data_IF_792946940092
#
_entry.id   IF_792946940092
#
_cell.length_a   1.000
_cell.length_b   1.000
_cell.length_c   1.000
_cell.angle_alpha   90.00
_cell.angle_beta   90.00
_cell.angle_gamma   90.00
#
_symmetry.space_group_name_H-M   'P 1'
#
loop_
_entity.id
_entity.type
_entity.pdbx_description
1 polymer ?
#
# COMPACT_ATOMS: atom_id res chain seq x y z
N UNK A 1 19.08 9.21 18.37
CA UNK A 1 18.38 9.91 18.11
C UNK A 1 16.98 8.85 18.45
N UNK A 2 16.36 8.19 19.40
CA UNK A 2 14.99 7.22 19.04
C UNK A 2 14.24 8.32 18.69
N UNK A 3 13.14 8.31 17.49
CA UNK A 3 12.29 8.90 16.91
C UNK A 3 10.81 8.55 17.85
N UNK A 4 10.47 9.25 18.79
CA UNK A 4 8.77 8.58 19.61
C UNK A 4 7.85 9.03 19.17
N UNK A 5 7.00 8.66 17.44
CA UNK A 5 5.08 9.42 17.73
C UNK A 5 4.66 9.13 18.78
N UNK A 6 4.26 9.96 19.21
CA UNK A 6 2.77 9.94 20.55
C UNK A 6 1.99 8.75 20.37
N UNK A 7 1.72 7.94 21.29
CA UNK A 7 0.66 6.86 21.09
C UNK A 7 -0.56 7.03 21.15
N UNK A 8 -0.71 8.66 21.52
CA UNK A 8 -2.41 8.99 21.02
C UNK A 8 -2.50 10.00 19.67
N UNK A 9 -1.84 9.49 18.90
CA UNK A 9 -1.78 10.09 17.65
C UNK A 9 -2.11 8.68 16.54
N UNK A 10 -1.56 7.81 17.21
CA UNK A 10 -2.13 5.80 16.49
C UNK A 10 -3.59 5.97 17.07
N UNK A 11 -4.44 6.82 17.20
CA UNK A 11 -5.77 5.73 17.46
C UNK A 11 -6.85 5.95 16.92
N UNK A 12 -6.85 7.06 15.83
CA UNK A 12 -7.96 7.38 14.81
C UNK A 12 -8.08 7.05 13.46
N UNK A 13 -8.09 5.51 13.42
CA UNK A 13 -8.19 4.89 11.94
C UNK A 13 -9.04 5.19 11.20
N UNK A 14 -9.98 6.25 11.02
CA UNK A 14 -10.66 6.26 9.84
C UNK A 14 -10.06 7.84 9.16
N UNK A 15 -9.23 7.77 9.37
CA UNK A 15 -8.34 8.50 8.58
C UNK A 15 -7.28 8.31 7.71
N UNK A 16 -7.15 7.31 8.04
CA UNK A 16 -6.59 6.35 7.22
C UNK A 16 -7.03 5.88 5.96
N UNK A 17 -8.59 5.38 6.12
CA UNK A 17 -9.36 5.41 4.85
C UNK A 17 -9.94 6.47 4.28
N UNK A 18 -9.25 8.05 4.39
CA UNK A 18 -10.28 9.15 4.04
C UNK A 18 -9.87 9.63 2.59
N UNK A 19 -10.49 9.70 1.73
CA UNK A 19 -10.40 10.30 0.42
C UNK A 19 -10.69 11.77 0.81
N UNK A 20 -10.36 12.93 0.19
CA UNK A 20 -10.70 14.46 -0.53
C UNK A 20 -11.14 14.46 -1.59
N UNK A 21 -11.99 15.49 -2.17
CA UNK A 21 -12.20 15.46 -2.95
C UNK A 21 -11.56 17.01 -3.94
N UNK A 22 -11.21 17.13 -5.09
CA UNK A 22 -10.64 18.57 -5.37
C UNK A 22 -9.25 18.17 -5.97
N UNK A 23 -8.58 17.61 -5.87
CA UNK A 23 -7.22 16.89 -6.76
C UNK A 23 -7.90 16.37 -8.13
N UNK A 24 -6.96 16.68 -9.31
CA UNK A 24 -7.25 15.86 -10.50
C UNK A 24 -6.52 14.69 -10.67
N UNK A 25 -7.32 13.72 -10.01
CA UNK A 25 -6.92 11.95 -9.40
C UNK A 25 -7.07 11.95 -11.08
N UNK A 26 -5.92 11.24 -11.63
CA UNK A 26 -5.73 10.25 -12.91
C UNK A 26 -6.83 9.10 -12.71
N UNK A 27 -7.89 9.12 -13.69
CA UNK A 27 -8.72 8.13 -13.42
C UNK A 27 -7.76 6.72 -13.79
N UNK A 28 -8.22 5.70 -12.89
CA UNK A 28 -7.05 4.63 -12.51
C UNK A 28 -7.51 3.97 -14.14
N UNK A 29 -6.50 3.47 -15.05
CA UNK A 29 -6.43 3.01 -16.41
C UNK A 29 -7.51 2.01 -16.50
N UNK A 30 -7.33 0.93 -15.24
CA UNK A 30 -7.99 0.31 -14.97
C UNK A 30 -9.47 -0.04 -14.50
N UNK A 31 -10.48 0.31 -15.66
CA UNK A 31 -11.93 0.22 -14.82
C UNK A 31 -12.67 -0.86 -14.97
N UNK A 32 -12.72 -1.56 -13.97
CA UNK A 32 -13.33 -2.75 -13.87
C UNK A 32 -14.59 -2.91 -14.83
N UNK A 33 -15.81 -1.66 -14.36
CA UNK A 33 -17.08 -2.20 -15.08
C UNK A 33 -16.59 -1.35 -16.60
N UNK A 34 -15.70 -0.87 -16.90
CA UNK A 34 -15.58 -0.61 -18.29
C UNK A 34 -14.74 -1.85 -19.01
N UNK A 35 -14.26 -2.51 -18.52
CA UNK A 35 -13.58 -3.95 -18.76
C UNK A 35 -14.50 -4.68 -19.00
N UNK A 36 -15.81 -5.28 -18.14
CA UNK A 36 -16.70 -5.69 -18.44
C UNK A 36 -17.46 -5.58 -19.24
N UNK A 37 -17.97 -4.19 -19.78
CA UNK A 37 -19.05 -3.58 -20.39
C UNK A 37 -18.13 -4.31 -22.15
N UNK A 38 -17.07 -3.91 -21.87
CA UNK A 38 -16.35 -4.34 -23.45
C UNK A 38 -16.03 -5.57 -23.51
N UNK A 39 -16.50 -6.71 -22.55
CA UNK A 39 -16.15 -7.97 -22.27
C UNK A 39 -14.59 -8.52 -22.07
N UNK A 40 -13.76 -7.93 -21.83
CA UNK A 40 -12.37 -8.10 -21.09
C UNK A 40 -11.58 -8.28 -19.72
N UNK A 41 -13.27 -7.88 -18.75
CA UNK A 41 -13.02 -8.42 -17.48
C UNK A 41 -12.57 -9.95 -17.47
N UNK A 42 -11.47 -10.02 -17.03
CA UNK A 42 -10.76 -11.75 -16.70
C UNK A 42 -10.23 -11.29 -16.07
N UNK A 43 -10.78 -11.93 -14.68
CA UNK A 43 -10.36 -12.06 -13.58
C UNK A 43 -9.20 -13.40 -13.34
N UNK A 44 -7.95 -13.55 -12.30
CA UNK A 44 -7.30 -14.61 -12.65
C UNK A 44 -7.97 -15.89 -11.40
N UNK A 45 -8.94 -15.64 -10.86
CA UNK A 45 -9.54 -16.70 -10.92
C UNK A 45 -11.26 -16.63 -11.13
N UNK A 46 -11.67 -17.94 -11.55
CA UNK A 46 -12.64 -17.84 -12.44
C UNK A 46 -13.81 -19.17 -11.67
N UNK A 47 -15.17 -19.31 -11.23
CA UNK A 47 -15.99 -20.28 -10.65
C UNK A 47 -16.08 -20.92 -12.13
N UNK A 48 -16.70 -22.16 -12.03
CA UNK A 48 -17.56 -22.76 -13.12
C UNK A 48 -18.71 -23.71 -12.65
N UNK A 49 -19.45 -23.02 -12.94
CA UNK A 49 -20.95 -24.51 -12.61
C UNK A 49 -20.94 -25.49 -13.23
N UNK A 50 -21.26 -26.51 -12.86
CA UNK A 50 -21.67 -27.76 -13.03
C UNK A 50 -22.17 -29.20 -13.19
N UNK A 51 -23.49 -29.52 -13.56
CA UNK A 51 -24.01 -30.43 -13.63
C UNK A 51 -23.58 -31.95 -14.09
N UNK A 52 -23.40 -32.49 -13.44
CA UNK A 52 -22.50 -33.91 -13.29
C UNK A 52 -23.79 -35.09 -13.20
N UNK A 53 -23.51 -36.12 -14.48
CA UNK A 53 -24.28 -37.29 -13.52
C UNK A 53 -23.88 -38.13 -12.51
N UNK A 54 -25.20 -38.61 -11.78
CA UNK A 54 -24.46 -39.24 -10.73
C UNK A 54 -24.06 -40.85 -11.40
N UNK A 55 -23.38 -41.44 -10.53
CA UNK A 55 -22.76 -42.63 -10.49
C UNK A 55 -23.77 -43.67 -10.19
N UNK A 56 -23.56 -44.83 -11.74
CA UNK A 56 -24.58 -45.81 -11.90
C UNK A 56 -23.48 -47.23 -12.07
N UNK A 57 -24.27 -48.63 -12.16
CA UNK A 57 -23.47 -50.04 -12.17
C UNK A 57 -22.23 -49.63 -14.03
N UNK A 58 -23.44 -48.58 -14.76
CA UNK A 58 -22.92 -48.89 -16.25
C UNK A 58 -21.86 -47.67 -16.14
N UNK A 59 -21.90 -46.78 -15.56
CA UNK A 59 -20.81 -45.25 -15.29
C UNK A 59 -20.39 -45.16 -14.06
N UNK A 60 -19.33 -46.58 -13.73
CA UNK A 60 -18.95 -46.24 -11.97
C UNK A 60 -17.51 -45.62 -12.48
N UNK A 61 -17.56 -44.64 -13.24
CA UNK A 61 -16.00 -43.70 -12.73
C UNK A 61 -15.82 -42.81 -11.53
N UNK A 62 -14.25 -42.66 -11.21
CA UNK A 62 -13.94 -42.17 -10.20
C UNK A 62 -14.55 -40.93 -10.02
N UNK A 63 -14.89 -39.96 -8.87
CA UNK A 63 -15.51 -38.71 -8.72
C UNK A 63 -14.98 -37.98 -9.74
N UNK A 64 -13.15 -37.53 -9.39
CA UNK A 64 -12.63 -37.00 -10.05
C UNK A 64 -12.43 -37.16 -11.73
N UNK A 65 -12.20 -37.93 -12.44
CA UNK A 65 -12.42 -37.80 -13.63
C UNK A 65 -13.58 -38.06 -13.99
N UNK A 66 -14.86 -38.07 -13.95
CA UNK A 66 -16.36 -37.44 -13.77
C UNK A 66 -16.41 -35.66 -13.59
N UNK A 67 -15.49 -34.94 -12.44
CA UNK A 67 -15.35 -34.07 -12.62
C UNK A 67 -14.56 -33.30 -13.62
N UNK A 68 -13.83 -34.01 -13.90
CA UNK A 68 -12.39 -33.34 -15.18
C UNK A 68 -13.63 -33.74 -16.52
N UNK A 69 -14.06 -34.68 -16.72
CA UNK A 69 -15.50 -34.69 -17.74
C UNK A 69 -16.39 -33.79 -17.77
N UNK A 70 -16.82 -33.26 -16.46
CA UNK A 70 -17.41 -32.53 -17.15
C UNK A 70 -17.25 -30.81 -17.18
N UNK A 71 -15.47 -30.70 -16.45
CA UNK A 71 -15.49 -29.41 -17.28
C UNK A 71 -14.94 -29.41 -18.09
N UNK A 72 -14.49 -30.72 -18.90
CA UNK A 72 -14.16 -30.69 -20.50
C UNK A 72 -15.48 -30.29 -21.32
N UNK A 73 -16.78 -31.31 -21.13
CA UNK A 73 -17.92 -31.08 -21.69
C UNK A 73 -18.15 -29.80 -21.60
N UNK A 74 -18.92 -29.18 -20.59
CA UNK A 74 -19.34 -28.02 -20.73
C UNK A 74 -18.66 -26.38 -21.07
N UNK A 75 -17.00 -26.47 -20.27
CA UNK A 75 -16.38 -25.44 -20.32
C UNK A 75 -15.06 -25.73 -21.26
N UNK A 76 -15.02 -26.73 -21.87
CA UNK A 76 -13.70 -26.80 -22.71
C UNK A 76 -12.36 -27.12 -22.15
N UNK A 77 -12.45 -27.29 -20.29
CA UNK A 77 -11.21 -27.36 -19.94
C UNK A 77 -10.70 -28.30 -19.74
N UNK A 78 -10.23 -29.02 -20.96
CA UNK A 78 -9.26 -30.56 -21.16
C UNK A 78 -8.23 -30.86 -20.26
N UNK A 79 -7.29 -30.03 -19.52
CA UNK A 79 -6.05 -29.93 -19.59
C UNK A 79 -5.57 -29.03 -18.31
N UNK A 80 -5.95 -29.69 -16.75
CA UNK A 80 -6.27 -28.47 -15.21
C UNK A 80 -4.97 -29.73 -14.45
N UNK A 81 -4.20 -28.92 -13.85
CA UNK A 81 -3.71 -28.97 -12.12
C UNK A 81 -4.26 -29.43 -11.31
N UNK A 82 -4.23 -29.41 -10.42
CA UNK A 82 -5.47 -30.13 -9.11
C UNK A 82 -4.35 -29.76 -8.27
N UNK A 83 -5.36 -29.76 -7.03
CA UNK A 83 -4.77 -28.83 -5.64
C UNK A 83 -5.17 -30.25 -4.94
N UNK A 84 -4.25 -31.07 -4.52
CA UNK A 84 -4.47 -32.16 -3.66
C UNK A 84 -5.14 -32.14 -2.14
N UNK A 85 -5.19 -30.86 -1.75
CA UNK A 85 -6.68 -30.56 -0.74
C UNK A 85 -7.92 -30.78 -1.37
N UNK A 86 -8.05 -30.85 -2.48
CA UNK A 86 -9.08 -30.52 -2.86
C UNK A 86 -10.01 -32.15 -2.96
N UNK A 87 -8.98 -32.91 -2.84
CA UNK A 87 -9.23 -34.48 -3.14
C UNK A 87 -10.07 -35.06 -1.97
N UNK A 88 -9.45 -34.78 -0.61
CA UNK A 88 -9.85 -34.72 0.83
C UNK A 88 -11.29 -34.69 0.73
N UNK A 89 -12.21 -33.58 0.37
CA UNK A 89 -13.51 -33.38 0.35
C UNK A 89 -14.25 -33.25 -0.89
N UNK A 90 -13.51 -33.76 -2.48
CA UNK A 90 -14.06 -33.66 -3.36
C UNK A 90 -15.48 -34.88 -3.24
N UNK A 91 -15.30 -36.13 -2.95
CA UNK A 91 -16.91 -37.15 -3.01
C UNK A 91 -17.79 -36.88 -2.18
N UNK A 92 -17.67 -35.87 -0.72
CA UNK A 92 -18.40 -35.56 -0.23
C UNK A 92 -19.34 -34.39 -0.80
N UNK A 93 -18.78 -33.74 -1.18
CA UNK A 93 -19.04 -32.17 -1.85
C UNK A 93 -19.75 -32.64 -3.01
N UNK A 94 -19.44 -32.71 -4.14
CA UNK A 94 -20.20 -33.65 -5.14
C UNK A 94 -21.63 -33.99 -4.89
N UNK A 95 -21.81 -34.96 -3.95
CA UNK A 95 -22.66 -35.63 -3.37
C UNK A 95 -23.96 -34.63 -2.80
N UNK A 96 -23.21 -33.46 -1.92
CA UNK A 96 -24.34 -32.69 -1.49
C UNK A 96 -25.46 -32.22 -2.45
N UNK A 97 -25.56 -31.69 -3.31
CA UNK A 97 -26.48 -31.12 -4.15
C UNK A 97 -26.57 -31.71 -5.37
N UNK A 98 -26.77 -33.07 -4.88
CA UNK A 98 -27.01 -33.80 -6.21
C UNK A 98 -26.20 -33.76 -7.84
N UNK A 99 -25.09 -33.78 -7.26
CA UNK A 99 -24.24 -33.91 -8.72
C UNK A 99 -23.64 -32.46 -9.23
N UNK A 100 -24.44 -31.45 -8.55
CA UNK A 100 -24.80 -30.03 -9.15
C UNK A 100 -23.32 -29.39 -7.89
N UNK A 101 -22.27 -28.95 -9.00
CA UNK A 101 -20.89 -28.19 -8.09
C UNK A 101 -20.60 -27.21 -9.05
N UNK A 102 -19.50 -26.32 -7.80
CA UNK A 102 -18.97 -25.21 -8.64
C UNK A 102 -17.43 -25.55 -8.41
N UNK A 103 -16.91 -25.53 -9.16
CA UNK A 103 -15.20 -25.25 -9.39
C UNK A 103 -14.65 -24.23 -9.49
N UNK A 104 -13.59 -23.84 -8.66
CA UNK A 104 -12.54 -22.37 -8.72
C UNK A 104 -11.78 -23.09 -9.31
N UNK A 105 -11.68 -22.70 -10.35
CA UNK A 105 -9.82 -22.37 -11.36
C UNK A 105 -8.72 -20.90 -11.00
N UNK A 106 -8.13 -21.36 -10.73
CA UNK A 106 -6.73 -20.21 -10.76
C UNK A 106 -5.79 -20.67 -12.60
N UNK A 107 -6.26 -18.89 -12.96
CA UNK A 107 -5.44 -18.77 -14.00
C UNK A 107 -3.99 -17.86 -13.38
N UNK A 108 -3.80 -17.76 -12.84
CA UNK A 108 -2.70 -16.59 -12.32
C UNK A 108 -1.55 -17.08 -13.08
N UNK A 109 -0.74 -18.06 -13.09
CA UNK A 109 0.08 -18.98 -14.02
C UNK A 109 0.25 -19.00 -15.05
N UNK A 110 0.07 -18.42 -15.77
CA UNK A 110 0.18 -17.96 -17.30
C UNK A 110 0.89 -18.58 -18.13
N UNK A 111 1.97 -18.69 -17.75
CA UNK A 111 3.30 -19.86 -18.37
C UNK A 111 3.18 -21.12 -18.19
N UNK A 112 2.50 -21.70 -17.01
CA UNK A 112 2.08 -23.12 -17.61
C UNK A 112 0.85 -23.61 -18.46
N UNK A 113 0.34 -22.78 -18.84
CA UNK A 113 -0.96 -22.82 -19.68
C UNK A 113 -2.00 -23.45 -19.12
N UNK A 114 -1.89 -24.23 -18.06
CA UNK A 114 -2.94 -25.23 -18.06
C UNK A 114 -3.82 -24.19 -16.35
N UNK A 115 -4.81 -23.90 -16.13
CA UNK A 115 -5.36 -23.80 -14.80
C UNK A 115 -5.14 -24.96 -13.69
N UNK A 116 -5.38 -24.39 -12.74
CA UNK A 116 -5.41 -25.05 -11.62
C UNK A 116 -6.81 -25.25 -10.83
N UNK A 117 -7.25 -26.31 -10.79
CA UNK A 117 -8.61 -26.45 -10.01
C UNK A 117 -8.03 -26.82 -8.17
N UNK A 118 -8.64 -25.48 -7.97
CA UNK A 118 -8.06 -25.05 -6.46
C UNK A 118 -9.15 -25.18 -5.00
N UNK A 119 -10.25 -25.68 -5.67
CA UNK A 119 -11.82 -25.59 -4.63
C UNK A 119 -12.84 -26.04 -5.58
N UNK A 120 -13.68 -27.07 -4.64
CA UNK A 120 -15.23 -27.68 -5.05
C UNK A 120 -16.19 -27.02 -4.18
N UNK A 121 -17.37 -26.61 -4.57
CA UNK A 121 -18.32 -26.25 -3.79
C UNK A 121 -19.50 -26.53 -4.14
N UNK A 122 -20.61 -27.42 -3.10
CA UNK A 122 -22.21 -27.75 -3.75
C UNK A 122 -22.77 -26.61 -4.12
N UNK A 123 -23.87 -27.12 -5.06
CA UNK A 123 -24.59 -26.38 -5.84
C UNK A 123 -24.29 -24.79 -6.70
N UNK A 124 -24.50 -23.97 -7.09
CA UNK A 124 -24.57 -22.68 -8.05
C UNK A 124 -23.55 -21.62 -7.22
N UNK A 125 -22.27 -21.77 -6.94
CA UNK A 125 -21.90 -21.12 -6.12
C UNK A 125 -21.08 -19.59 -7.00
N UNK A 126 -20.87 -19.43 -8.08
CA UNK A 126 -20.93 -18.95 -9.10
C UNK A 126 -21.31 -17.14 -9.06
N UNK A 127 -21.63 -16.67 -8.09
CA UNK A 127 -22.33 -15.23 -7.88
C UNK A 127 -21.79 -14.64 -6.62
N UNK A 128 -20.81 -15.38 -6.08
CA UNK A 128 -20.27 -15.56 -4.46
C UNK A 128 -18.90 -15.58 -4.72
N UNK A 129 -18.18 -14.80 -5.39
CA UNK A 129 -17.05 -14.80 -5.31
C UNK A 129 -15.96 -13.68 -5.05
N UNK A 130 -15.42 -14.16 -3.99
CA UNK A 130 -14.52 -12.72 -3.32
C UNK A 130 -13.21 -12.81 -3.61
N UNK A 131 -12.46 -11.82 -3.53
CA UNK A 131 -10.74 -11.50 -3.24
C UNK A 131 -10.60 -10.79 -2.50
N UNK A 132 -9.17 -10.72 -1.90
CA UNK A 132 -8.39 -10.19 -0.90
C UNK A 132 -7.32 -9.42 -2.07
N UNK A 133 -7.02 -7.57 -1.91
CA UNK A 133 -5.86 -7.07 -2.68
C UNK A 133 -5.60 -6.20 -1.17
N UNK A 134 -3.91 -6.76 -0.99
CA UNK A 134 -3.41 -6.37 0.73
C UNK A 134 -2.04 -5.49 -0.06
N UNK A 135 -1.91 -4.34 0.64
CA UNK A 135 -1.08 -3.57 0.63
C UNK A 135 -0.13 -3.76 2.09
N UNK A 136 0.96 -4.21 2.18
CA UNK A 136 1.60 -3.73 3.49
C UNK A 136 2.69 -2.83 3.43
N UNK A 137 2.31 -2.03 3.72
CA UNK A 137 3.20 -0.56 3.79
C UNK A 137 3.96 -0.72 5.13
N UNK A 138 6.03 0.12 5.20
CA UNK A 138 6.13 0.05 6.35
C UNK A 138 5.09 0.76 7.82
N UNK A 139 4.48 1.63 7.32
CA UNK A 139 3.81 2.06 8.55
C UNK A 139 2.24 1.22 8.81
N UNK A 140 1.73 1.43 7.32
CA UNK A 140 0.28 0.85 7.05
C UNK A 140 -0.37 -0.22 6.49
N UNK A 141 -0.72 -0.99 6.95
CA UNK A 141 -1.62 -2.37 5.97
C UNK A 141 -2.84 -2.10 5.25
N UNK A 142 -3.19 -1.89 4.53
CA UNK A 142 -4.00 -1.90 3.54
C UNK A 142 -4.56 -2.95 3.15
N UNK A 143 -6.51 -2.94 3.22
CA UNK A 143 -6.92 -4.30 2.22
C UNK A 143 -8.01 -3.85 1.62
N UNK A 144 -8.25 -4.21 0.43
CA UNK A 144 -9.78 -4.16 -0.10
C UNK A 144 -10.19 -5.73 -0.54
N UNK A 145 -11.22 -5.71 -0.24
CA UNK A 145 -12.63 -6.55 -0.97
C UNK A 145 -13.16 -6.49 -2.07
N UNK A 146 -12.86 -7.89 -2.91
CA UNK A 146 -13.47 -7.39 -4.40
C UNK A 146 -14.47 -8.55 -4.76
N UNK A 147 -15.79 -8.15 -5.41
CA UNK A 147 -16.60 -9.05 -5.88
C UNK A 147 -16.17 -9.31 -7.42
N UNK A 148 -15.30 -10.31 -7.40
CA UNK A 148 -15.05 -10.93 -8.77
C UNK A 148 -16.03 -11.63 -9.88
N UNK A 149 -17.38 -11.57 -9.41
CA UNK A 149 -18.29 -12.49 -9.93
C UNK A 149 -18.70 -10.66 -10.82
N UNK A 150 -18.79 -9.90 -10.38
CA UNK A 150 -19.41 -8.67 -10.38
C UNK A 150 -18.11 -7.44 -11.15
N UNK A 151 -17.39 -8.08 -10.97
CA UNK A 151 -15.81 -7.08 -10.94
C UNK A 151 -16.17 -5.33 -10.06
N UNK A 152 -16.42 -5.37 -9.28
CA UNK A 152 -16.37 -4.59 -8.24
C UNK A 152 -15.61 -4.41 -6.82
N UNK A 153 -15.32 -3.93 -6.40
CA UNK A 153 -14.37 -3.18 -5.11
C UNK A 153 -15.69 -2.71 -4.22
N UNK A 154 -15.83 -3.73 -2.85
CA UNK A 154 -17.05 -3.76 -2.18
C UNK A 154 -16.41 -2.84 -0.92
N UNK A 155 -15.20 -2.66 -0.95
CA UNK A 155 -14.63 -1.69 0.29
C UNK A 155 -13.39 -1.90 0.83
N UNK A 156 -12.83 -1.05 1.51
CA UNK A 156 -11.47 -1.37 2.10
C UNK A 156 -11.20 -1.06 3.31
N UNK A 157 -10.29 -1.42 4.12
CA UNK A 157 -10.05 -1.42 5.99
C UNK A 157 -8.30 -1.25 5.67
N UNK A 158 -7.61 -0.41 6.82
CA UNK A 158 -6.45 -0.72 6.67
C UNK A 158 -6.27 -0.35 8.55
N UNK A 159 -5.19 -0.30 8.75
CA UNK A 159 -4.53 -0.75 10.23
C UNK A 159 -3.09 -0.10 10.44
N UNK A 160 -2.27 0.16 11.52
CA UNK A 160 -1.12 0.05 11.49
C UNK A 160 -0.73 -0.79 11.10
N UNK A 161 0.70 -0.93 11.30
CA UNK A 161 1.16 -2.02 10.64
C UNK A 161 1.99 -2.42 12.21
N UNK A 162 1.61 -4.01 12.40
CA UNK A 162 1.93 -4.26 14.09
C UNK A 162 3.90 -4.14 13.91
N UNK A 163 4.30 -4.31 12.92
CA UNK A 163 5.86 -4.21 13.20
C UNK A 163 6.79 -3.23 13.67
N UNK A 164 5.76 -1.58 13.75
CA UNK A 164 6.00 -0.67 14.30
C UNK A 164 6.76 -0.43 15.09
N UNK A 165 6.19 -1.53 16.54
CA UNK A 165 6.74 -1.39 17.74
C UNK A 165 7.94 -2.07 18.34
N UNK A 166 8.44 -2.44 16.78
CA UNK A 166 9.73 -3.20 16.79
C UNK A 166 11.04 -2.47 16.28
N UNK A 167 10.45 -1.34 14.89
CA UNK A 167 11.41 -0.52 14.38
C UNK A 167 10.39 0.16 13.36
N UNK A 168 11.32 1.80 13.41
CA UNK A 168 10.27 2.86 12.48
C UNK A 168 10.09 2.83 10.67
N UNK A 169 11.81 2.00 10.74
CA UNK A 169 12.15 1.77 9.33
C UNK A 169 11.72 0.37 8.72
N UNK A 170 12.57 0.36 7.57
CA UNK A 170 13.24 -1.43 7.15
C UNK A 170 14.16 -1.56 7.88
N UNK A 171 15.30 -0.64 7.62
CA UNK A 171 16.54 -1.39 8.30
C UNK A 171 16.64 -1.44 9.49
N UNK A 172 15.78 -0.86 10.53
CA UNK A 172 15.70 -1.00 11.94
C UNK A 172 14.98 -2.85 12.38
N UNK A 173 13.64 -2.77 11.65
CA UNK A 173 13.31 -3.85 11.93
C UNK A 173 14.27 -4.78 10.79
N UNK A 174 15.31 -4.97 10.02
CA UNK A 174 15.80 -6.02 9.48
C UNK A 174 17.26 -6.40 10.74
N UNK A 175 17.21 -5.21 11.19
CA UNK A 175 18.73 -5.10 12.36
C UNK A 175 17.70 -5.70 13.81
N UNK A 176 16.63 -5.65 13.72
CA UNK A 176 15.83 -6.40 15.08
C UNK A 176 15.35 -8.12 15.05
N UNK A 177 15.07 -8.27 13.44
CA UNK A 177 14.94 -9.59 12.59
C UNK A 177 15.82 -10.99 13.03
N UNK A 178 17.25 -9.81 13.24
CA UNK A 178 18.64 -10.68 13.34
C UNK A 178 18.67 -11.45 15.19
N UNK A 179 17.85 -10.44 15.59
CA UNK A 179 17.95 -10.97 17.24
C UNK A 179 16.93 -12.39 18.05
N UNK A 180 17.07 -13.48 18.29
CA UNK A 180 16.33 -14.62 18.40
C UNK A 180 15.12 -14.32 18.88
N UNK A 181 14.47 -15.34 17.78
CA UNK A 181 12.74 -14.66 17.42
C UNK A 181 12.31 -13.75 16.76
N UNK A 182 13.52 -12.91 16.70
CA UNK A 182 13.02 -11.59 16.17
C UNK A 182 12.35 -11.41 14.54
N UNK A 183 12.88 -12.43 13.55
CA UNK A 183 11.89 -12.65 12.58
C UNK A 183 10.76 -12.82 12.63
N UNK A 184 11.03 -14.12 13.23
CA UNK A 184 9.06 -14.82 14.11
C UNK A 184 8.20 -13.88 13.92
N UNK A 185 8.85 -13.03 15.21
CA UNK A 185 7.49 -12.20 16.19
C UNK A 185 7.25 -10.74 14.81
N UNK A 186 8.66 -10.27 13.79
CA UNK A 186 7.88 -9.91 13.06
C UNK A 186 7.15 -10.17 12.16
N UNK A 187 7.56 -10.90 11.40
CA UNK A 187 6.43 -12.48 10.75
C UNK A 187 5.11 -11.86 11.29
N UNK A 188 4.66 -12.54 12.77
CA UNK A 188 3.59 -12.54 13.54
C UNK A 188 2.95 -11.17 13.34
N UNK A 189 3.45 -10.53 13.69
CA UNK A 189 3.13 -8.94 14.01
C UNK A 189 2.38 -8.99 13.01
N UNK A 190 2.44 -8.67 12.02
CA UNK A 190 2.38 -7.93 10.24
C UNK A 190 1.29 -8.94 10.06
N UNK A 191 0.96 -10.32 10.52
CA UNK A 191 0.28 -11.39 10.01
C UNK A 191 -1.32 -11.02 10.62
N UNK A 192 -0.50 -10.72 12.09
CA UNK A 192 -1.67 -10.05 12.90
C UNK A 192 -2.83 -9.04 12.83
N UNK A 193 -2.11 -8.18 12.12
CA UNK A 193 -2.30 -7.04 11.41
C UNK A 193 -3.41 -7.25 10.21
N UNK A 194 -2.60 -7.94 8.97
CA UNK A 194 -3.19 -7.83 7.92
C UNK A 194 -4.75 -9.32 8.53
N UNK A 195 -5.02 -10.43 9.27
CA UNK A 195 -5.91 -10.64 9.43
C UNK A 195 -7.11 -10.03 10.16
N UNK A 196 -6.54 -8.99 11.09
CA UNK A 196 -7.17 -7.92 11.43
C UNK A 196 -7.91 -7.14 10.88
N UNK A 197 -7.37 -6.65 9.51
CA UNK A 197 -7.88 -5.82 8.59
C UNK A 197 -9.12 -6.49 7.76
N UNK A 198 -8.42 -7.53 7.53
CA UNK A 198 -9.10 -8.70 6.57
C UNK A 198 -10.69 -9.20 7.52
N UNK A 199 -11.01 -9.84 8.87
CA UNK A 199 -11.70 -9.45 9.69
C UNK A 199 -12.81 -8.40 10.02
N UNK A 200 -12.00 -7.60 10.04
CA UNK A 200 -12.64 -5.92 9.47
C UNK A 200 -13.75 -5.96 8.43
N UNK A 201 -13.26 -6.39 6.87
CA UNK A 201 -13.59 -6.19 5.98
C UNK A 201 -14.83 -7.32 6.06
N UNK A 202 -14.87 -8.58 6.22
CA UNK A 202 -15.31 -9.74 5.92
C UNK A 202 -16.84 -9.77 6.73
N UNK A 203 -16.73 -8.61 8.09
CA UNK A 203 -17.35 -8.30 9.67
C UNK A 203 -18.56 -7.13 9.00
N UNK A 204 -17.71 -6.41 8.05
CA UNK A 204 -18.91 -5.00 7.87
C UNK A 204 -18.95 -5.50 6.60
N UNK A 205 -19.56 -6.54 5.86
CA UNK A 205 -20.02 -6.75 4.68
C UNK A 205 -20.43 -8.24 4.13
N UNK A 206 -20.28 -9.07 5.81
CA UNK A 206 -21.48 -10.06 6.56
C UNK A 206 -20.85 -11.29 5.46
N UNK A 207 -19.61 -11.12 5.05
CA UNK A 207 -19.58 -11.83 4.21
C UNK A 207 -18.70 -13.64 4.80
N UNK A 208 -18.68 -14.62 4.76
CA UNK A 208 -18.59 -15.91 5.08
C UNK A 208 -16.80 -15.85 4.38
N UNK A 209 -16.05 -16.21 5.24
CA UNK A 209 -14.39 -16.56 5.09
C UNK A 209 -14.19 -17.67 3.94
N UNK A 210 -15.17 -18.40 3.73
CA UNK A 210 -14.98 -19.35 2.84
C UNK A 210 -15.67 -19.12 0.97
N UNK A 211 -15.97 -18.18 1.50
CA UNK A 211 -16.22 -17.32 -0.45
C UNK A 211 -15.15 -16.41 -0.89
N UNK A 212 -14.20 -16.26 -0.22
CA UNK A 212 -12.66 -15.57 -0.60
C UNK A 212 -11.92 -16.90 -1.22
N UNK A 213 -11.64 -16.44 -2.48
CA UNK A 213 -10.95 -17.21 -3.25
C UNK A 213 -9.25 -16.98 -3.07
N UNK A 214 -9.05 -16.16 -3.21
CA UNK A 214 -7.58 -15.74 -3.42
C UNK A 214 -7.11 -14.28 -2.97
N UNK A 215 -6.28 -14.10 -2.59
CA UNK A 215 -5.30 -13.38 -2.53
C UNK A 215 -4.30 -12.73 -2.84
N UNK A 216 -4.24 -11.37 -3.18
CA UNK A 216 -2.83 -10.79 -3.95
C UNK A 216 -2.14 -9.91 -2.71
N UNK A 217 -1.14 -9.79 -3.06
CA UNK A 217 -0.50 -9.01 -2.09
C UNK A 217 1.16 -7.82 -2.95
N UNK A 218 0.87 -7.08 -2.81
CA UNK A 218 1.97 -5.57 -3.03
C UNK A 218 2.62 -5.43 -1.35
N UNK A 219 4.30 -5.20 -1.34
CA UNK A 219 5.05 -4.75 -0.99
C UNK A 219 6.49 -4.15 -0.62
N UNK A 220 6.97 -3.49 -0.07
CA UNK A 220 8.42 -3.33 -0.36
C UNK A 220 8.97 -4.89 -0.20
N UNK A 221 10.10 -4.67 -0.35
CA UNK A 221 10.85 -5.95 -0.67
C UNK A 221 11.28 -6.84 0.77
N UNK A 222 11.44 -5.49 1.67
CA UNK A 222 11.71 -5.41 3.04
C UNK A 222 10.82 -6.30 3.71
N UNK A 223 9.24 -5.70 3.42
CA UNK A 223 8.02 -6.00 4.30
C UNK A 223 7.49 -7.17 3.74
N UNK A 224 8.05 -8.01 2.10
CA UNK A 224 7.90 -9.11 1.67
C UNK A 224 8.18 -9.57 2.00
N UNK A 225 9.62 -9.94 2.64
CA UNK A 225 10.50 -10.79 3.12
C UNK A 225 10.15 -11.34 4.51
N UNK A 226 9.72 -10.27 5.29
CA UNK A 226 9.38 -10.15 6.76
C UNK A 226 8.08 -11.01 6.74
N UNK A 227 6.95 -10.43 6.01
CA UNK A 227 5.81 -11.48 5.79
C UNK A 227 5.87 -12.93 5.69
N UNK A 228 6.56 -13.49 4.66
CA UNK A 228 6.80 -14.79 4.23
C UNK A 228 7.75 -15.34 5.20
N UNK A 229 8.46 -14.97 6.25
CA UNK A 229 9.47 -15.21 7.40
C UNK A 229 10.71 -15.26 6.41
N UNK A 230 10.98 -14.79 5.37
CA UNK A 230 12.45 -14.98 5.12
C UNK A 230 13.41 -14.04 5.49
N UNK A 231 14.68 -14.59 5.88
CA UNK A 231 15.85 -13.45 6.43
C UNK A 231 15.95 -12.38 5.72
N UNK A 232 16.24 -11.28 6.19
CA UNK A 232 15.85 -9.88 5.11
C UNK A 232 17.26 -9.26 5.43
N UNK A 233 18.76 -9.90 6.26
CA UNK A 233 19.37 -9.23 6.35
C UNK A 233 20.69 -8.97 4.89
N UNK A 234 20.73 -9.92 4.27
CA UNK A 234 21.56 -9.01 3.49
C UNK A 234 20.98 -8.46 2.31
N UNK A 235 19.68 -7.69 2.26
CA UNK A 235 18.86 -6.30 1.78
C UNK A 235 19.75 -5.60 2.11
N UNK A 236 20.02 -5.27 3.62
CA UNK A 236 20.85 -4.23 3.61
C UNK A 236 22.57 -3.97 3.64
N UNK A 237 22.72 -5.31 3.06
CA UNK A 237 24.36 -5.46 2.99
C UNK A 237 24.99 -5.65 2.08
N UNK A 238 26.16 -4.47 1.68
CA UNK A 238 26.90 -4.63 0.30
C UNK A 238 26.79 -6.45 -0.10
N UNK A 239 26.32 -6.85 -1.78
CA UNK A 239 26.01 -5.75 -2.51
C UNK A 239 24.42 -5.63 -2.51
N UNK A 240 24.27 -5.95 -1.60
CA UNK A 240 22.67 -5.50 -1.24
C UNK A 240 21.26 -6.62 -2.01
N UNK A 241 21.70 -7.76 -1.69
CA UNK A 241 21.06 -8.23 -2.54
C UNK A 241 19.64 -9.38 -2.07
N UNK A 242 18.31 -9.18 -2.58
CA UNK A 242 17.63 -9.77 -1.64
C UNK A 242 17.83 -11.10 -1.80
N UNK A 243 16.91 -12.39 -0.41
CA UNK A 243 16.58 -13.57 -1.05
C UNK A 243 16.23 -13.96 -2.35
N UNK A 244 14.78 -13.34 -2.47
CA UNK A 244 13.73 -13.46 -3.90
C UNK A 244 13.15 -12.13 -4.31
N UNK A 245 13.56 -11.92 -4.99
CA UNK A 245 12.72 -11.03 -5.68
C UNK A 245 11.31 -11.74 -6.29
N UNK A 246 11.18 -12.84 -6.96
CA UNK A 246 10.27 -13.18 -7.10
C UNK A 246 9.85 -14.75 -5.90
N UNK A 247 8.45 -14.45 -5.14
CA UNK A 247 8.20 -15.36 -4.36
C UNK A 247 7.14 -16.82 -4.94
N UNK A 248 6.96 -17.78 -4.91
CA UNK A 248 6.40 -18.77 -5.51
C UNK A 248 5.08 -18.58 -4.77
N UNK A 249 3.56 -18.85 -5.46
CA UNK A 249 2.43 -18.69 -4.46
C UNK A 249 2.35 -19.86 -3.53
N UNK A 250 1.82 -19.73 -2.39
CA UNK A 250 2.10 -20.14 -0.97
C UNK A 250 0.41 -20.07 -0.49
N UNK A 251 0.19 -20.96 0.24
CA UNK A 251 -1.24 -21.35 0.42
C UNK A 251 -1.12 -19.94 1.63
N UNK A 252 -2.66 -19.36 2.11
CA UNK A 252 -2.24 -18.30 3.22
C UNK A 252 -2.19 -19.03 4.36
N UNK A 253 -2.71 -20.14 4.80
CA UNK A 253 -2.33 -20.71 6.37
C UNK A 253 -1.74 -21.08 6.30
N UNK A 254 -0.60 -21.19 5.90
CA UNK A 254 0.72 -21.88 6.07
C UNK A 254 1.44 -20.59 6.27
N UNK A 255 0.88 -19.45 6.64
CA UNK A 255 1.65 -18.38 6.86
C UNK A 255 0.95 -17.46 8.32
N UNK A 256 -0.06 -18.13 8.50
CA UNK A 256 -0.87 -17.92 9.54
C UNK A 256 -1.72 -17.38 9.52
N UNK A 257 -2.67 -16.62 8.18
CA UNK A 257 -3.75 -16.30 7.16
C UNK A 257 -4.77 -17.01 8.08
N UNK A 258 -5.84 -16.08 8.52
CA UNK A 258 -7.20 -16.90 9.03
C UNK A 258 -8.19 -17.41 7.77
N UNK A 259 -7.77 -17.65 6.70
CA UNK A 259 -8.03 -18.03 5.24
C UNK A 259 -8.34 -19.30 5.20
N UNK A 260 -9.11 -19.60 4.04
CA UNK A 260 -9.43 -21.59 3.86
C UNK A 260 -7.86 -21.97 3.23
N UNK A 261 -8.25 -23.17 3.07
CA UNK A 261 -7.24 -23.97 2.79
C UNK A 261 -7.05 -23.73 1.54
N UNK A 262 -7.78 -23.32 0.66
CA UNK A 262 -7.74 -23.45 -0.61
C UNK A 262 -7.34 -21.72 -1.55
N UNK A 263 -7.02 -20.60 -0.28
CA UNK A 263 -6.42 -19.77 -0.96
C UNK A 263 -4.95 -19.50 -1.04
N UNK A 264 -4.70 -18.96 -2.11
CA UNK A 264 -3.01 -18.74 -2.36
C UNK A 264 -2.90 -17.75 -2.27
N UNK A 265 -1.40 -17.06 -2.24
CA UNK A 265 -0.96 -15.76 -1.85
C UNK A 265 -0.39 -15.22 -3.02
N UNK A 266 -0.66 -14.05 -3.41
CA UNK A 266 -0.23 -13.96 -4.84
C UNK A 266 0.96 -12.85 -4.66
N UNK A 267 1.90 -12.47 -4.39
CA UNK A 267 2.46 -11.55 -4.97
C UNK A 267 3.08 -11.19 -5.88
N UNK A 268 2.82 -9.61 -5.67
CA UNK A 268 3.66 -8.63 -6.53
C UNK A 268 5.37 -8.99 -6.72
N UNK A 269 6.10 -8.74 -7.60
CA UNK A 269 7.49 -9.15 -7.65
C UNK A 269 8.12 -7.78 -7.72
N UNK A 270 8.99 -7.86 -6.10
CA UNK A 270 10.01 -6.83 -6.54
C UNK A 270 11.31 -6.91 -7.89
N UNK A 271 11.65 -5.71 -7.80
CA UNK A 271 13.20 -5.20 -8.73
C UNK A 271 14.41 -5.92 -8.20
N UNK A 272 13.96 -5.00 -6.93
CA UNK A 272 15.68 -4.98 -5.93
C UNK A 272 15.24 -4.99 -4.37
N UNK A 273 16.43 -4.63 -3.59
CA UNK A 273 16.46 -4.74 -2.28
C UNK A 273 15.09 -3.85 -1.64
N UNK A 274 15.57 -2.22 -2.18
CA UNK A 274 14.61 -1.41 -2.37
C UNK A 274 13.97 -0.45 -3.00
N UNK A 275 13.41 -1.47 -4.28
CA UNK A 275 12.02 -1.70 -5.17
C UNK A 275 11.65 -2.43 -5.46
N UNK A 276 10.49 -2.29 -4.52
CA UNK A 276 9.67 -3.53 -4.35
C UNK A 276 8.09 -4.09 -4.82
N UNK A 277 7.40 -5.02 -4.76
CA UNK A 277 5.93 -5.26 -5.43
C UNK A 277 5.57 -4.06 -5.31
N UNK A 278 5.49 -3.36 -4.81
CA UNK A 278 4.34 -2.52 -4.10
C UNK A 278 4.31 -0.87 -5.54
N UNK A 279 5.61 -0.66 -5.69
CA UNK A 279 6.29 -0.04 -6.98
C UNK A 279 5.73 -0.76 -7.81
N UNK A 280 6.03 -1.82 -8.27
CA UNK A 280 5.89 -2.49 -9.49
C UNK A 280 4.05 -2.21 -9.66
N UNK A 281 3.51 -2.97 -8.60
CA UNK A 281 2.11 -2.87 -8.67
C UNK A 281 1.10 -0.89 -8.30
N UNK A 282 2.32 0.04 -8.40
CA UNK A 282 1.76 1.58 -8.57
C UNK A 282 2.32 1.56 -10.28
N UNK A 283 3.50 1.07 -11.03
CA UNK A 283 3.18 1.52 -12.28
C UNK A 283 2.42 0.69 -13.19
N UNK A 284 2.13 -0.82 -12.50
CA UNK A 284 1.04 -1.55 -13.21
C UNK A 284 -0.51 -0.55 -13.53
N UNK A 285 -0.88 0.09 -12.21
CA UNK A 285 -2.23 1.35 -11.42
C UNK A 285 -1.85 1.99 -12.64
N UNK A 286 -0.46 2.64 -12.87
CA UNK A 286 -0.29 3.86 -13.47
C UNK A 286 -0.81 4.17 -14.83
N UNK A 287 -0.58 3.08 -15.98
CA UNK A 287 -0.16 1.90 -16.91
C UNK A 287 0.91 3.48 -17.95
N UNK A 288 1.50 3.58 -16.91
CA UNK A 288 2.84 4.04 -17.95
C UNK A 288 3.57 3.00 -18.90
N UNK A 289 3.72 2.12 -18.50
CA UNK A 289 4.00 0.83 -19.57
C UNK A 289 2.75 1.08 -20.55
N UNK A 290 1.99 1.40 -20.87
CA UNK A 290 1.03 1.70 -22.06
C UNK A 290 0.99 2.78 -22.87
N UNK A 291 1.81 3.51 -22.27
CA UNK A 291 2.36 4.85 -23.04
C UNK A 291 3.55 5.39 -23.46
N UNK A 292 3.36 6.05 -25.03
CA UNK A 292 5.04 6.74 -25.29
C UNK A 292 5.68 7.70 -25.13
N UNK A 293 4.65 8.27 -23.83
CA UNK A 293 5.19 9.64 -22.93
C UNK A 293 5.81 9.19 -21.92
N UNK A 294 7.05 10.29 -22.18
CA UNK A 294 8.42 10.13 -20.88
C UNK A 294 7.42 10.38 -19.92
N UNK A 295 7.19 9.65 -18.57
CA UNK A 295 6.61 9.24 -16.78
C UNK A 295 7.73 9.61 -16.22
N UNK A 296 7.79 10.59 -15.53
CA UNK A 296 8.33 9.91 -13.83
C UNK A 296 7.40 10.23 -12.75
N UNK A 297 7.36 8.74 -12.60
CA UNK A 297 6.63 8.43 -11.17
C UNK A 297 7.03 8.25 -9.80
N UNK A 298 6.23 8.83 -9.07
CA UNK A 298 7.09 9.11 -7.77
C UNK A 298 6.52 9.15 -6.77
N UNK A 299 6.60 7.47 -5.74
CA UNK A 299 5.67 7.12 -4.59
C UNK A 299 5.88 7.86 -3.47
N UNK A 300 5.69 8.54 -2.77
CA UNK A 300 5.83 9.53 -1.56
C UNK A 300 5.58 8.98 -0.38
N UNK A 301 6.70 7.99 0.47
CA UNK A 301 6.14 7.34 1.55
C UNK A 301 7.35 7.53 2.23
N UNK A 302 8.28 6.11 3.28
CA UNK A 302 9.04 6.21 3.98
C UNK A 302 10.50 6.40 3.30
N UNK A 303 10.39 5.83 1.87
CA UNK A 303 11.59 5.61 1.25
C UNK A 303 12.00 6.13 0.08
N UNK A 304 10.66 7.08 -0.31
CA UNK A 304 10.91 7.68 -2.09
C UNK A 304 11.57 7.05 -2.79
N UNK A 305 10.40 6.42 -3.30
CA UNK A 305 11.05 5.75 -4.64
C UNK A 305 10.21 6.40 -5.79
N UNK A 306 11.06 5.51 -6.66
CA UNK A 306 11.29 6.91 -8.01
C UNK A 306 11.11 6.00 -9.36
N UNK A 307 10.07 6.30 -10.97
CA UNK A 307 10.44 5.69 -11.92
C UNK A 307 10.64 6.47 -12.52
N UNK A 308 11.56 6.22 -13.87
CA UNK A 308 11.05 6.86 -14.92
C UNK A 308 11.26 6.28 -16.62
N UNK A 309 10.47 6.54 -17.19
CA UNK A 309 10.50 6.01 -18.39
C UNK A 309 8.76 5.35 -19.21
N UNK A 310 8.40 4.73 -19.75
CA UNK A 310 7.23 4.90 -20.88
C UNK A 310 7.34 3.16 -21.25
N UNK A 311 6.43 3.41 -22.16
CA UNK A 311 6.12 1.57 -22.96
C UNK A 311 7.61 0.89 -23.43
N UNK A 312 8.53 1.37 -23.67
CA UNK A 312 9.69 0.40 -24.20
C UNK A 312 10.54 0.37 -22.76
N UNK A 313 10.67 1.10 -22.00
CA UNK A 313 11.82 0.82 -20.86
C UNK A 313 10.91 1.74 -19.96
N UNK A 314 12.19 1.53 -18.33
CA UNK A 314 11.16 1.68 -17.16
C UNK A 314 13.23 1.57 -16.52
N UNK A 315 13.20 2.64 -15.45
CA UNK A 315 14.12 2.88 -14.87
C UNK A 315 13.54 3.15 -13.27
N UNK A 316 14.56 2.58 -12.81
CA UNK A 316 14.19 2.79 -11.16
C UNK A 316 15.31 3.39 -9.88
N UNK A 317 14.61 4.21 -9.03
CA UNK A 317 15.95 3.90 -8.25
C UNK A 317 14.85 4.16 -6.38
N UNK A 318 15.48 3.96 -5.68
CA UNK A 318 14.66 4.54 -4.22
C UNK A 318 15.55 4.98 -3.44
N UNK A 319 15.23 6.43 -2.22
CA UNK A 319 15.75 7.48 -2.40
C UNK A 319 15.62 7.61 -0.65
N UNK A 320 16.20 7.58 0.48
CA UNK A 320 16.37 8.39 1.96
C UNK A 320 15.47 8.96 1.81
N UNK A 321 14.42 9.44 1.48
CA UNK A 321 14.02 10.60 2.28
C UNK A 321 13.16 10.71 3.42
N UNK A 322 13.24 9.50 4.32
CA UNK A 322 12.55 9.64 5.49
C UNK A 322 11.23 9.75 6.21
N UNK A 323 10.66 9.77 7.23
CA UNK A 323 9.21 9.84 7.13
C UNK A 323 8.73 11.36 7.55
N UNK A 324 9.65 12.36 7.14
CA UNK A 324 9.27 13.67 7.46
C UNK A 324 8.26 14.09 6.82
N UNK A 325 7.81 14.04 5.76
CA UNK A 325 6.42 14.20 4.96
C UNK A 325 5.04 13.37 5.50
N UNK A 326 5.35 12.36 6.21
CA UNK A 326 4.48 11.69 7.53
C UNK A 326 4.32 11.88 8.55
N UNK A 327 5.13 13.35 8.78
CA UNK A 327 5.08 13.90 10.22
C UNK A 327 5.83 13.00 10.72
N UNK A 328 6.98 12.00 10.63
CA UNK A 328 7.57 11.49 11.41
C UNK A 328 9.11 12.36 11.57
N UNK A 329 9.58 12.36 13.09
CA UNK A 329 10.92 13.37 12.92
C UNK A 329 10.80 14.55 13.29
N UNK A 330 9.47 15.21 13.77
CA UNK A 330 9.28 16.73 13.36
C UNK A 330 8.27 16.95 15.08
N UNK A 331 8.67 17.53 15.78
CA UNK A 331 8.15 17.88 17.27
C UNK A 331 6.67 17.99 17.21
N UNK A 332 6.18 18.92 16.24
CA UNK A 332 5.33 18.83 16.17
C UNK A 332 4.07 18.27 14.96
N UNK A 333 5.05 17.50 14.03
CA UNK A 333 4.09 16.45 13.17
C UNK A 333 3.57 15.51 14.03
N UNK A 334 2.23 15.31 13.06
CA UNK A 334 1.79 13.89 13.03
C UNK A 334 1.31 13.59 11.69
N UNK A 335 0.55 12.29 11.57
CA UNK A 335 -0.42 12.00 10.47
C UNK A 335 -1.43 12.58 10.32
N UNK A 336 -1.87 12.18 9.22
CA UNK A 336 -3.41 13.09 8.91
C UNK A 336 -4.24 12.23 9.55
N UNK A 337 -4.83 12.97 10.70
CA UNK A 337 -5.77 12.79 11.46
C UNK A 337 -6.91 13.85 11.66
N UNK A 338 -7.86 13.66 12.77
CA UNK A 338 -9.01 14.64 13.09
C UNK A 338 -7.73 16.00 14.10
N UNK A 339 -7.41 16.95 13.38
CA UNK A 339 -6.77 18.18 14.01
C UNK A 339 -5.68 17.99 13.78
N UNK A 340 -5.17 17.45 12.98
CA UNK A 340 -4.31 17.94 12.09
C UNK A 340 -4.01 18.93 11.22
N UNK A 341 -3.34 19.88 11.22
CA UNK A 341 -3.38 21.00 10.84
C UNK A 341 -2.84 20.63 8.93
N UNK A 342 -3.69 20.75 7.99
CA UNK A 342 -3.70 20.54 6.85
C UNK A 342 -3.22 21.63 5.99
N UNK A 343 -3.84 23.21 6.17
CA UNK A 343 -3.57 24.32 5.56
C UNK A 343 -2.46 25.42 6.21
N UNK A 344 -1.92 26.20 5.87
CA UNK A 344 -0.94 27.25 6.75
C UNK A 344 -1.03 28.11 5.24
N UNK A 345 -1.55 29.64 6.06
CA UNK A 345 -1.62 31.04 5.37
C UNK A 345 -0.77 31.83 6.47
N UNK A 346 -0.24 32.60 6.22
CA UNK A 346 0.78 33.87 6.88
C UNK A 346 -0.13 35.10 6.50
N UNK A 347 -0.26 35.76 7.36
CA UNK A 347 -0.66 37.51 7.53
C UNK A 347 1.17 37.82 7.07
N UNK A 348 1.41 38.76 5.60
CA UNK A 348 2.41 39.05 5.91
C UNK A 348 3.48 40.22 6.47
N UNK A 349 2.44 41.23 7.52
CA UNK A 349 2.57 42.40 7.96
C UNK A 349 2.88 41.41 9.66
N UNK A 350 1.98 41.31 9.90
CA UNK A 350 1.70 40.16 11.39
C UNK A 350 2.72 39.38 11.29
N UNK A 351 2.81 38.17 10.71
CA UNK A 351 2.95 37.06 10.44
C UNK A 351 2.02 36.30 11.39
N UNK A 352 0.70 36.44 11.71
CA UNK A 352 0.01 35.65 12.25
C UNK A 352 -0.78 34.47 11.46
N UNK A 353 -0.64 33.19 11.87
CA UNK A 353 -1.09 31.94 11.23
C UNK A 353 -2.60 32.02 11.18
N UNK A 354 -3.38 31.67 9.94
CA UNK A 354 -4.78 31.27 10.03
C UNK A 354 -3.96 29.58 9.92
N UNK A 355 -4.75 28.79 10.24
CA UNK A 355 -4.70 27.50 10.63
C UNK A 355 -6.11 26.86 9.92
N UNK A 356 -5.56 25.89 8.83
CA UNK A 356 -7.10 24.74 8.74
C UNK A 356 -6.56 23.77 9.01
N UNK A 357 -7.57 22.69 10.51
CA UNK A 357 -7.55 21.59 10.89
C UNK A 357 -8.36 20.57 10.29
N UNK A 358 -7.80 19.27 9.77
CA UNK A 358 -8.67 18.18 9.73
C UNK A 358 -9.78 18.48 10.57
N UNK A 359 -11.35 18.02 10.10
CA UNK A 359 -12.34 18.29 11.08
C UNK A 359 -12.92 19.66 11.94
N UNK A 360 -12.04 20.55 11.04
CA UNK A 360 -12.20 21.93 11.65
C UNK A 360 -12.62 21.93 13.46
N UNK A 361 -11.32 21.16 13.66
CA UNK A 361 -11.09 20.79 15.33
C UNK A 361 -9.90 21.87 16.03
N UNK A 362 -9.81 21.98 17.33
CA UNK A 362 -8.77 22.56 17.80
C UNK A 362 -7.42 21.99 17.23
N UNK A 363 -6.38 22.41 16.99
CA UNK A 363 -5.01 21.82 16.58
C UNK A 363 -4.45 20.98 17.12
N UNK A 364 -3.97 19.42 16.67
CA UNK A 364 -2.94 18.46 17.55
C UNK A 364 -1.60 18.63 17.41
N UNK A 365 -1.52 18.90 15.97
CA UNK A 365 -0.14 18.91 15.16
C UNK A 365 -0.63 19.23 13.77
N UNK A 366 0.98 18.92 13.30
CA UNK A 366 1.20 19.09 11.78
C UNK A 366 0.92 18.37 10.77
N UNK A 367 0.29 17.53 9.66
CA UNK A 367 0.10 16.95 8.59
C UNK A 367 1.32 17.03 7.93
N UNK A 368 1.53 16.25 6.80
CA UNK A 368 2.81 16.37 5.76
C UNK A 368 2.62 17.31 4.81
N UNK A 369 1.03 17.66 4.62
CA UNK A 369 0.19 18.18 3.40
C UNK A 369 0.84 19.73 4.31
N UNK A 370 0.07 20.01 5.53
CA UNK A 370 0.29 20.90 6.29
C UNK A 370 1.61 21.43 6.90
N UNK A 371 3.08 20.70 6.75
CA UNK A 371 4.30 20.64 6.51
C UNK A 371 5.00 21.42 5.28
N UNK A 372 4.21 21.06 4.12
CA UNK A 372 4.58 21.37 2.80
C UNK A 372 4.11 22.99 2.75
N UNK A 373 3.02 23.30 3.30
CA UNK A 373 2.23 24.11 2.47
C UNK A 373 3.14 25.50 4.30
N UNK A 374 2.75 24.85 4.92
CA UNK A 374 3.90 25.93 6.51
C UNK A 374 4.90 26.45 5.64
N UNK A 375 6.48 25.20 5.08
CA UNK A 375 7.70 25.96 4.85
C UNK A 375 7.50 26.54 3.46
N UNK A 376 5.92 26.38 2.63
CA UNK A 376 6.23 27.56 1.22
C UNK A 376 6.08 28.79 2.11
N UNK A 377 4.98 29.02 3.00
CA UNK A 377 4.41 30.08 3.37
C UNK A 377 5.72 30.72 4.31
N UNK A 378 6.36 29.95 5.23
CA UNK A 378 7.32 30.68 5.54
C UNK A 378 8.73 31.31 5.07
N UNK A 379 8.27 30.37 3.91
CA UNK A 379 9.74 31.02 2.57
C UNK A 379 8.75 32.63 1.82
N UNK A 380 7.71 32.11 1.39
CA UNK A 380 7.10 33.10 0.39
C UNK A 380 6.96 34.67 1.17
N UNK A 381 6.98 34.44 2.95
CA UNK A 381 6.57 35.93 3.56
C UNK A 381 7.76 36.41 4.20
N UNK A 382 8.71 35.75 3.52
CA UNK A 382 10.74 35.70 4.38
C UNK A 382 10.25 35.17 5.24
N UNK A 383 10.10 34.75 5.91
CA UNK A 383 10.30 34.54 7.34
C UNK A 383 11.62 33.47 8.06
N UNK A 384 11.67 32.97 6.54
CA UNK A 384 13.05 32.00 6.68
C UNK A 384 13.58 32.44 5.38
N UNK A 385 14.84 31.68 5.49
CA UNK A 385 15.85 32.19 4.39
C UNK A 385 16.19 30.96 3.46
N UNK A 386 16.56 30.70 2.84
CA UNK A 386 16.53 29.83 1.43
C UNK A 386 17.46 28.57 2.22
N UNK A 387 18.04 28.89 3.37
CA UNK A 387 18.91 27.67 4.07
C UNK A 387 18.29 27.36 5.27
N UNK A 388 17.00 27.72 5.55
CA UNK A 388 15.89 27.09 6.11
C UNK A 388 16.33 28.29 7.59
N UNK A 389 16.73 28.69 7.90
CA UNK A 389 16.76 29.67 9.03
C UNK A 389 16.08 30.69 8.87
N UNK A 390 15.38 30.86 10.88
CA UNK A 390 15.18 31.89 10.57
C UNK A 390 15.27 33.19 10.74
N UNK A 391 14.63 34.49 10.15
CA UNK A 391 15.16 35.66 10.62
C UNK A 391 15.10 36.10 11.53
N UNK A 392 16.25 36.46 12.11
CA UNK A 392 15.80 37.16 13.56
C UNK A 392 15.60 38.85 13.57
N UNK A 393 15.85 39.69 12.55
CA UNK A 393 15.27 40.50 12.75
C UNK A 393 13.91 41.27 12.91
N UNK A 394 13.14 40.13 12.40
CA UNK A 394 11.39 40.07 12.55
C UNK A 394 11.35 40.08 14.06
N UNK A 395 9.99 41.69 14.01
CA UNK A 395 9.20 41.86 15.35
C UNK A 395 8.17 41.33 15.25
N UNK A 396 8.03 39.18 16.26
CA UNK A 396 6.92 39.08 16.06
C UNK A 396 6.47 38.48 17.18
N UNK A 397 6.12 38.01 18.04
CA UNK A 397 5.60 37.20 19.37
C UNK A 397 6.07 36.02 18.99
N UNK A 398 5.46 35.73 17.59
CA UNK A 398 5.38 34.16 17.37
C UNK A 398 6.46 33.45 17.47
N UNK A 399 7.75 34.22 16.49
CA UNK A 399 9.00 33.76 16.61
C UNK A 399 9.91 33.70 17.84
N UNK A 400 10.32 32.53 18.43
CA UNK A 400 11.65 32.51 20.03
C UNK A 400 12.10 31.50 19.96
N UNK A 401 13.41 31.83 20.48
CA UNK A 401 14.68 30.96 20.81
C UNK A 401 14.45 29.89 21.54
N UNK A 402 14.31 28.80 21.31
CA UNK A 402 14.71 27.61 21.83
C UNK A 402 16.07 26.77 21.90
N UNK A 403 16.01 24.92 22.64
CA UNK A 403 17.37 24.32 22.52
C UNK A 403 17.40 24.15 21.28
N UNK A 404 16.79 23.86 20.57
CA UNK A 404 16.92 23.56 18.51
C UNK A 404 17.23 24.56 18.23
N UNK A 405 17.48 26.15 18.43
CA UNK A 405 17.50 26.91 17.41
C UNK A 405 16.63 27.95 18.06
N UNK A 406 15.92 28.74 16.69
CA UNK A 406 14.26 29.23 16.06
C UNK A 406 13.39 28.59 15.91
N UNK A 407 12.43 28.98 16.65
CA UNK A 407 11.13 27.92 16.55
C UNK A 407 10.00 29.24 16.36
N UNK A 408 9.16 28.49 15.48
CA UNK A 408 8.04 29.74 15.27
C UNK A 408 6.78 28.51 15.73
N UNK A 409 5.99 29.91 16.12
CA UNK A 409 4.76 29.25 17.38
C UNK A 409 3.69 29.50 16.07
N UNK A 410 3.10 28.03 15.43
CA UNK A 410 1.67 27.96 14.82
C UNK A 410 0.31 29.05 15.69
N UNK A 411 0.33 27.39 17.07
CA UNK A 411 -0.70 27.37 18.01
C UNK A 411 -0.29 27.68 19.36
N UNK A 412 -0.96 28.32 19.76
CA UNK A 412 -0.84 28.49 21.94
C UNK A 412 -1.30 27.49 22.06
N UNK A 413 -0.57 27.41 23.47
CA UNK A 413 -1.57 26.29 24.29
C UNK A 413 -2.71 26.72 24.60
N UNK A 414 -3.38 27.39 24.69
CA UNK A 414 -5.05 27.85 24.88
C UNK A 414 -5.34 27.04 23.52
N UNK A 415 -4.84 27.46 22.54
CA UNK A 415 -5.76 26.73 21.00
C UNK A 415 -5.80 25.41 20.60
N UNK A 416 -4.61 24.78 21.46
CA UNK A 416 -4.74 23.51 20.90
C UNK A 416 -5.14 22.72 22.18
N UNK A 417 -5.36 21.01 21.64
CA UNK A 417 -6.45 20.12 22.45
C UNK A 417 -5.29 19.38 23.43
N UNK A 418 -3.74 19.73 23.13
CA UNK A 418 -2.55 18.98 23.99
C UNK A 418 -2.28 20.30 25.47
N UNK A 419 -2.69 21.18 25.06
CA UNK A 419 -2.85 22.47 26.08
C UNK A 419 -0.87 22.89 26.04
N UNK A 420 -0.25 22.88 24.87
CA UNK A 420 1.17 22.87 24.68
C UNK A 420 1.09 23.77 23.54
N UNK A 421 2.18 24.40 23.30
CA UNK A 421 2.14 25.63 21.85
C UNK A 421 2.43 24.40 21.09
N UNK A 422 2.17 24.56 19.46
CA UNK A 422 2.27 23.87 18.54
C UNK A 422 3.63 24.99 17.97
N UNK A 423 4.82 23.80 17.66
CA UNK A 423 5.82 24.89 16.94
C UNK A 423 6.78 24.31 15.99
N UNK A 424 7.16 24.49 15.10
CA UNK A 424 7.88 24.10 14.24
C UNK A 424 9.53 24.67 14.48
N UNK A 425 10.72 24.01 14.29
CA UNK A 425 11.50 24.28 14.73
C UNK A 425 12.48 24.33 13.44
N UNK A 426 13.72 25.07 13.60
CA UNK A 426 14.53 24.95 12.29
C UNK A 426 15.53 23.70 12.36
N UNK A 427 15.47 22.58 13.15
CA UNK A 427 16.28 21.51 13.35
C UNK A 427 14.53 20.39 12.22
N UNK A 428 13.24 20.96 12.53
CA UNK A 428 12.70 20.43 12.00
C UNK A 428 12.62 21.23 10.42
N UNK A 429 12.37 21.69 10.04
CA UNK A 429 12.63 22.58 9.10
C UNK A 429 13.70 21.93 7.95
N UNK A 430 15.52 21.45 8.83
CA UNK A 430 16.13 20.99 8.13
C UNK A 430 16.07 19.51 8.18
N UNK A 431 14.92 19.11 9.04
CA UNK A 431 15.01 17.33 8.39
C UNK A 431 13.76 17.35 6.98
N UNK A 432 12.84 18.46 7.10
CA UNK A 432 12.09 18.27 5.73
C UNK A 432 12.84 19.23 4.21
N UNK A 433 14.13 19.80 4.53
CA UNK A 433 14.69 19.99 3.50
C UNK A 433 15.33 19.03 2.99
N UNK A 434 15.74 17.73 4.10
CA UNK A 434 16.80 16.58 3.66
C UNK A 434 16.04 15.74 2.72
N UNK A 435 14.93 15.73 3.01
CA UNK A 435 13.72 14.83 2.67
C UNK A 435 13.38 15.42 1.55
N UNK A 436 13.36 16.55 0.89
CA UNK A 436 12.95 17.24 -0.12
C UNK A 436 14.12 17.74 -0.97
N UNK A 437 15.21 17.56 -0.63
CA UNK A 437 16.33 17.34 -1.26
C UNK A 437 16.99 16.00 -1.66
N UNK A 438 16.71 14.98 -0.55
CA UNK A 438 17.57 13.64 -1.31
C UNK A 438 16.07 13.16 -2.32
N UNK A 439 14.95 13.33 -2.13
CA UNK A 439 13.56 12.96 -3.35
C UNK A 439 14.41 13.48 -4.59
N UNK A 440 15.02 14.96 -4.29
CA UNK A 440 15.04 15.96 -5.90
C UNK A 440 16.34 15.52 -6.67
N UNK A 441 17.24 15.28 -5.58
CA UNK A 441 19.04 14.50 -5.59
C UNK A 441 18.40 13.33 -7.03
N UNK A 442 17.63 12.15 -5.85
CA UNK A 442 17.33 11.17 -6.53
C UNK A 442 17.15 11.13 -8.00
N UNK A 443 16.01 11.99 -8.15
CA UNK A 443 15.20 11.74 -9.79
C UNK A 443 16.51 12.68 -10.59
N UNK A 444 16.78 13.47 -9.95
CA UNK A 444 18.41 13.89 -11.30
C UNK A 444 19.28 13.13 -11.59
N UNK A 445 19.52 12.30 -10.52
CA UNK A 445 21.15 11.64 -10.64
C UNK A 445 19.85 10.21 -11.54
N UNK A 446 19.11 9.77 -11.26
CA UNK A 446 18.29 8.82 -11.80
C UNK A 446 18.24 9.45 -13.50
N UNK A 447 17.81 10.45 -13.68
CA UNK A 447 17.34 11.16 -15.24
C UNK A 447 18.94 10.92 -15.77
N UNK A 448 19.77 11.86 -15.41
CA UNK A 448 21.38 12.01 -15.49
C UNK A 448 21.90 10.12 -16.26
N UNK A 449 21.61 9.56 -15.06
CA UNK A 449 21.83 7.85 -15.55
C UNK A 449 21.38 7.33 -17.03
N UNK A 450 20.68 8.48 -17.18
CA UNK A 450 19.73 7.24 -18.64
C UNK A 450 19.54 8.22 -19.58
N UNK A 451 20.83 9.50 -19.57
CA UNK A 451 21.13 10.39 -20.56
C UNK A 451 19.72 11.63 -20.82
N UNK A 452 18.83 11.84 -19.43
CA UNK A 452 17.89 12.30 -19.68
C UNK A 452 17.58 14.05 -18.73
N UNK A 453 16.87 14.69 -18.80
CA UNK A 453 16.98 16.11 -18.28
C UNK A 453 15.36 16.80 -17.91
N UNK A 454 15.23 17.68 -17.12
CA UNK A 454 13.82 17.96 -16.43
C UNK A 454 13.24 18.32 -17.64
N UNK A 455 13.71 18.77 -18.50
CA UNK A 455 12.97 19.70 -19.48
C UNK A 455 12.44 18.43 -20.48
N UNK A 456 13.25 16.74 -20.55
CA UNK A 456 12.38 15.77 -21.42
C UNK A 456 11.26 15.37 -20.93
N UNK A 457 10.99 15.31 -19.04
CA UNK A 457 9.87 15.40 -19.29
C UNK A 457 8.26 15.43 -19.26
N UNK A 458 7.52 14.45 -19.39
CA UNK A 458 6.18 14.70 -20.28
C UNK A 458 5.40 14.69 -19.42
N UNK A 459 5.17 14.25 -18.30
CA UNK A 459 4.18 13.86 -17.46
C UNK A 459 4.91 13.25 -16.04
N UNK A 460 4.27 13.89 -14.75
CA UNK A 460 4.74 13.68 -13.22
C UNK A 460 3.44 12.73 -12.93
N UNK A 461 3.20 11.54 -12.16
CA UNK A 461 2.70 10.77 -11.81
C UNK A 461 3.09 10.93 -10.07
N UNK A 462 2.60 11.27 -9.00
CA UNK A 462 2.46 11.16 -8.12
C UNK A 462 1.61 10.20 -7.43
N UNK A 463 2.38 9.20 -6.25
CA UNK A 463 1.36 8.06 -5.79
C UNK A 463 1.49 8.66 -4.00
N UNK A 464 1.17 7.33 -3.67
CA UNK A 464 1.41 7.27 -2.14
C UNK A 464 -0.04 8.14 -1.80
N UNK A 465 -0.36 7.89 -0.30
CA UNK A 465 -0.75 8.68 0.94
C UNK A 465 -1.10 10.23 0.72
N UNK A 466 0.26 10.44 0.37
CA UNK A 466 0.56 12.01 0.55
C UNK A 466 -0.09 12.59 -0.40
N UNK A 467 0.60 11.56 -2.00
CA UNK A 467 -0.05 12.95 -3.09
C UNK A 467 -1.26 13.20 -3.41
N UNK A 468 -2.31 12.78 -2.29
CA UNK A 468 -3.88 12.82 -2.51
C UNK A 468 -4.03 13.99 -1.66
N UNK A 469 -2.91 14.96 -1.02
CA UNK A 469 -3.28 16.05 -0.50
C UNK A 469 -2.44 17.21 -0.26
N UNK A 470 -1.30 16.90 -1.51
CA UNK A 470 -0.53 17.83 -1.56
C UNK A 470 -0.69 19.25 -2.59
N UNK A 471 -0.46 20.06 -2.39
CA UNK A 471 -0.28 21.39 -2.93
C UNK A 471 1.11 21.23 -3.76
N UNK A 472 0.59 21.26 -5.64
CA UNK A 472 1.61 21.31 -6.19
C UNK A 472 2.27 22.27 -6.35
N UNK A 473 1.78 23.91 -6.46
CA UNK A 473 2.69 24.89 -6.54
C UNK A 473 3.28 25.15 -5.29
N UNK A 474 3.31 24.92 -3.71
CA UNK A 474 4.23 24.80 -2.44
C UNK A 474 4.72 23.70 -2.70
N UNK A 475 4.67 22.50 -3.14
CA UNK A 475 6.02 21.82 -3.51
C UNK A 475 6.80 21.87 -4.07
N UNK A 476 6.57 23.16 -5.40
CA UNK A 476 7.73 23.06 -6.33
C UNK A 476 8.35 24.27 -5.84
N UNK A 477 8.01 25.05 -4.82
CA UNK A 477 8.50 26.34 -4.31
C UNK A 477 9.25 25.92 -3.10
#
# INVERSE_FOLDING_TARGET
>A
MVVRIPPESLLDRRTITRRRAGLALRPHPIDLGALRAQGLYNPAFQKKFLELHPPTLADNVCDLARLEDGLSRQHGLDNLTLDFFLLRKLAPVIRQDNFRVTATLDFAQRRSRKPRLVNIEPGDTCGRHFALAVDIGTTTVWAQLLDLANGQILGHAADYNGQLMYGDDVITRIVYGQKPEGLKTLQQAVVTTINKVIQGLLRRFKLPVEEISHLTLAANTTMTHLFYGIEPKYIRLTPYTPTACHVPPMRARDLGLELPEHVFIYSVSSVSSYVGGDIVSGVLASGIYKEPKLTLYIDIGTNGEIVIGNQEWLACAACSAGPAFEGGGIRSGMRAATGAIEEVSLNPETFEPMLLTIDMVKPKGICGSGLINLLAALLTEDLILPNGKFRDDLATPRLRQSEDGYEYVLAWAGETQSGQDLTISEVDIDNLMRAKGAMFAGYLTLLDSVGLKLQDIEQVILAGAFGSFINLENAIA
#
